data_IF_701283666206
#
_entry.id   IF_701283666206
#
_cell.length_a   1.000
_cell.length_b   1.000
_cell.length_c   1.000
_cell.angle_alpha   90.00
_cell.angle_beta   90.00
_cell.angle_gamma   90.00
#
_symmetry.space_group_name_H-M   'P 1'
#
loop_
_entity.id
_entity.type
_entity.pdbx_description
1 polymer ?
#
# COMPACT_ATOMS: atom_id res chain seq x y z
N UNK A 1 80.30 5.12 -41.89
CA UNK A 1 79.66 4.09 -41.33
C UNK A 1 79.39 3.23 -40.06
N UNK A 2 80.47 4.31 -38.80
CA UNK A 2 80.06 4.04 -37.39
C UNK A 2 78.80 4.64 -36.90
N UNK A 3 78.54 5.76 -37.23
CA UNK A 3 77.72 6.58 -36.70
C UNK A 3 75.84 5.83 -36.61
N UNK A 4 75.86 5.30 -37.65
CA UNK A 4 74.24 5.02 -37.71
C UNK A 4 74.15 3.85 -36.61
N UNK A 5 75.09 3.08 -36.15
CA UNK A 5 74.54 1.56 -35.24
C UNK A 5 74.16 2.42 -33.72
N UNK A 6 74.41 3.35 -33.41
CA UNK A 6 74.52 3.95 -32.53
C UNK A 6 73.03 4.49 -31.89
N UNK A 7 72.09 5.02 -33.20
CA UNK A 7 70.92 5.39 -33.46
C UNK A 7 70.00 4.29 -32.79
N UNK A 8 70.18 3.26 -33.94
CA UNK A 8 69.00 1.63 -33.51
C UNK A 8 69.08 1.34 -32.67
N UNK A 9 69.71 1.17 -31.60
CA UNK A 9 69.80 0.52 -30.29
C UNK A 9 68.38 0.79 -29.33
N UNK A 10 68.53 2.47 -29.13
CA UNK A 10 67.66 2.71 -28.95
C UNK A 10 66.10 2.57 -28.76
N UNK A 11 66.17 2.69 -29.83
CA UNK A 11 64.53 2.65 -30.81
C UNK A 11 64.31 1.49 -31.02
N UNK A 12 64.77 0.25 -30.90
CA UNK A 12 64.68 -1.46 -30.60
C UNK A 12 64.44 -1.69 -29.55
N UNK A 13 64.80 -1.10 -28.47
CA UNK A 13 64.22 -0.47 -26.90
C UNK A 13 63.36 -0.32 -26.46
N UNK A 14 62.93 0.64 -27.51
CA UNK A 14 61.83 1.63 -27.11
C UNK A 14 60.06 0.52 -27.79
N UNK A 15 60.69 0.11 -28.83
CA UNK A 15 59.87 -0.78 -29.49
C UNK A 15 59.83 -2.29 -28.78
N UNK A 16 60.86 -2.42 -28.33
CA UNK A 16 60.74 -4.18 -27.25
C UNK A 16 59.69 -3.19 -26.38
N UNK A 17 60.19 -2.57 -25.64
CA UNK A 17 59.10 -2.18 -24.75
C UNK A 17 57.66 -1.74 -24.75
N UNK A 18 57.31 -1.09 -25.64
CA UNK A 18 56.03 -1.09 -26.05
C UNK A 18 55.01 -2.25 -26.34
N UNK A 19 56.06 -3.31 -27.07
CA UNK A 19 55.22 -4.88 -27.95
C UNK A 19 55.32 -5.40 -26.18
N UNK A 20 56.47 -5.32 -25.54
CA UNK A 20 56.27 -6.01 -24.12
C UNK A 20 54.50 -4.99 -23.05
N UNK A 21 54.47 -3.78 -23.36
CA UNK A 21 53.80 -3.44 -22.51
C UNK A 21 52.11 -3.77 -23.47
N UNK A 22 51.95 -3.71 -24.37
CA UNK A 22 51.01 -4.00 -25.30
C UNK A 22 50.80 -5.24 -25.11
N UNK A 23 51.65 -6.60 -25.28
CA UNK A 23 51.20 -7.85 -24.99
C UNK A 23 50.99 -7.74 -23.70
N UNK A 24 51.75 -7.16 -22.07
CA UNK A 24 51.05 -7.39 -21.15
C UNK A 24 49.74 -7.02 -20.94
N UNK A 25 49.08 -6.01 -21.34
CA UNK A 25 47.76 -4.80 -21.74
C UNK A 25 46.91 -5.61 -22.26
N UNK A 26 47.08 -6.63 -23.72
CA UNK A 26 46.22 -7.33 -24.13
C UNK A 26 45.98 -8.61 -23.92
N UNK A 27 47.29 -9.22 -22.27
CA UNK A 27 47.02 -10.40 -22.19
C UNK A 27 46.84 -10.34 -20.75
N UNK A 28 46.59 -9.06 -19.94
CA UNK A 28 45.92 -8.87 -18.81
C UNK A 28 44.36 -9.50 -19.29
N UNK A 29 44.20 -10.71 -19.42
CA UNK A 29 42.99 -10.93 -19.97
C UNK A 29 41.73 -10.64 -18.78
N UNK A 30 40.75 -10.70 -19.56
CA UNK A 30 39.47 -10.33 -18.54
C UNK A 30 39.78 -10.96 -17.11
N UNK A 31 39.56 -10.33 -16.37
CA UNK A 31 39.55 -11.22 -14.67
C UNK A 31 39.12 -12.52 -14.91
N UNK A 32 39.12 -13.80 -14.53
CA UNK A 32 38.55 -14.63 -14.67
C UNK A 32 37.01 -14.60 -13.34
N UNK A 33 36.17 -14.17 -13.97
CA UNK A 33 34.79 -13.76 -13.67
C UNK A 33 33.71 -14.76 -14.30
N UNK A 34 33.44 -15.07 -12.59
CA UNK A 34 32.40 -16.86 -13.12
C UNK A 34 31.52 -15.90 -14.10
N UNK A 35 31.16 -16.13 -15.26
CA UNK A 35 30.11 -15.96 -15.89
C UNK A 35 28.79 -16.89 -15.89
N UNK A 36 27.80 -16.24 -15.91
CA UNK A 36 26.60 -17.22 -15.61
C UNK A 36 25.30 -17.17 -16.42
N UNK A 37 24.76 -18.18 -17.07
CA UNK A 37 23.49 -17.61 -17.92
C UNK A 37 22.09 -17.07 -17.03
N UNK A 38 22.17 -15.79 -17.18
CA UNK A 38 21.11 -15.20 -16.39
C UNK A 38 20.54 -13.86 -16.83
N UNK A 39 18.83 -14.07 -16.23
CA UNK A 39 17.90 -12.73 -16.95
C UNK A 39 17.57 -11.96 -16.31
N UNK A 40 16.92 -11.26 -16.36
CA UNK A 40 16.35 -9.86 -15.70
C UNK A 40 15.01 -9.93 -15.34
N UNK A 41 14.05 -9.32 -14.13
CA UNK A 41 12.52 -8.91 -14.19
C UNK A 41 12.22 -8.04 -13.35
N UNK A 42 11.78 -7.49 -13.64
CA UNK A 42 11.16 -6.26 -12.56
C UNK A 42 9.50 -6.92 -12.23
N UNK A 43 9.32 -6.68 -11.05
CA UNK A 43 7.71 -6.88 -10.26
C UNK A 43 7.43 -6.00 -9.31
N UNK A 44 6.49 -5.56 -9.41
CA UNK A 44 5.61 -4.53 -8.41
C UNK A 44 4.65 -5.31 -7.06
N UNK A 45 4.33 -4.69 -6.30
CA UNK A 45 3.54 -5.15 -5.36
C UNK A 45 2.28 -4.95 -6.13
N UNK A 46 1.01 -6.23 -6.05
CA UNK A 46 -0.05 -6.51 -6.44
C UNK A 46 -1.01 -5.50 -6.17
N UNK A 47 -1.65 -4.87 -6.70
CA UNK A 47 -2.44 -3.48 -6.91
C UNK A 47 -1.61 -2.20 -6.67
N UNK A 48 -0.20 -2.09 -6.50
CA UNK A 48 0.75 -0.91 -6.02
C UNK A 48 1.20 -0.42 -7.63
N UNK A 49 0.41 -0.02 -8.44
CA UNK A 49 1.54 0.03 -9.67
C UNK A 49 2.92 0.82 -9.87
N UNK A 50 3.67 0.33 -10.62
CA UNK A 50 5.04 1.30 -10.40
C UNK A 50 5.28 1.44 -11.60
N UNK A 51 5.84 2.26 -12.24
CA UNK A 51 6.39 2.68 -13.97
C UNK A 51 7.66 3.38 -13.70
N UNK A 52 8.52 2.10 -14.13
CA UNK A 52 10.02 1.98 -14.33
C UNK A 52 10.30 3.09 -15.47
N UNK A 53 11.46 3.75 -14.84
CA UNK A 53 11.97 4.71 -15.86
C UNK A 53 13.14 4.32 -16.13
N UNK A 54 14.17 3.95 -15.80
CA UNK A 54 15.02 3.23 -15.85
C UNK A 54 15.81 1.78 -14.98
N UNK A 55 16.59 0.83 -15.16
CA UNK A 55 16.85 0.08 -14.19
C UNK A 55 18.20 -0.72 -14.52
N UNK A 56 19.19 -0.55 -14.13
CA UNK A 56 19.87 -1.08 -14.71
C UNK A 56 21.08 -1.87 -13.87
N UNK A 57 21.42 -3.44 -14.43
CA UNK A 57 22.73 -3.85 -13.57
C UNK A 57 23.84 -3.72 -13.78
N UNK A 58 24.89 -3.47 -13.25
CA UNK A 58 26.07 -2.57 -14.20
C UNK A 58 27.33 -4.50 -13.27
N UNK A 59 28.16 -4.82 -14.32
CA UNK A 59 28.93 -6.62 -14.02
C UNK A 59 30.62 -5.36 -13.67
N UNK A 60 31.27 -5.79 -12.90
CA UNK A 60 32.38 -5.87 -12.68
C UNK A 60 33.14 -5.44 -13.73
N UNK A 61 32.82 -5.86 -15.19
CA UNK A 61 33.96 -4.94 -16.23
C UNK A 61 32.86 -3.84 -16.87
N UNK A 62 32.12 -3.29 -15.81
CA UNK A 62 30.89 -1.92 -16.30
C UNK A 62 30.32 -1.86 -16.84
N UNK A 63 29.99 -3.18 -17.77
CA UNK A 63 29.11 -3.15 -18.88
C UNK A 63 27.47 -3.26 -17.91
N UNK A 64 26.71 -2.72 -18.77
CA UNK A 64 25.24 -1.97 -18.43
C UNK A 64 24.02 -3.10 -18.74
N UNK A 65 23.67 -3.92 -17.99
CA UNK A 65 22.58 -4.89 -18.62
C UNK A 65 21.25 -3.83 -17.98
N UNK A 66 20.56 -3.71 -19.07
CA UNK A 66 19.59 -2.57 -19.12
C UNK A 66 18.30 -4.53 -18.13
N UNK A 67 17.64 -3.78 -17.27
CA UNK A 67 16.93 -5.12 -16.42
C UNK A 67 15.47 -5.21 -17.41
N UNK A 68 15.38 -5.84 -18.24
CA UNK A 68 14.31 -6.62 -19.39
C UNK A 68 13.89 -5.58 -19.94
N UNK A 69 13.17 -5.18 -20.95
CA UNK A 69 12.03 -4.37 -21.69
C UNK A 69 10.93 -4.48 -20.93
N UNK A 70 10.36 -3.47 -20.18
CA UNK A 70 9.13 -2.92 -19.36
C UNK A 70 8.04 -3.79 -20.39
N UNK A 71 7.38 -4.62 -20.36
CA UNK A 71 6.72 -6.02 -20.87
C UNK A 71 5.75 -5.28 -22.06
N UNK A 72 6.41 -5.25 -23.46
CA UNK A 72 5.33 -4.73 -24.44
C UNK A 72 5.73 -2.98 -25.04
N UNK A 73 5.67 -2.20 -24.00
CA UNK A 73 5.85 -0.90 -24.22
C UNK A 73 6.68 -0.17 -22.99
N UNK A 74 7.68 0.37 -22.86
CA UNK A 74 8.30 1.56 -21.80
C UNK A 74 7.22 2.16 -21.37
N UNK A 75 6.27 1.83 -21.60
CA UNK A 75 5.28 3.49 -20.90
C UNK A 75 4.09 2.54 -20.50
N UNK A 76 4.03 1.39 -20.21
CA UNK A 76 3.40 0.70 -18.80
C UNK A 76 3.57 0.92 -18.11
N UNK A 77 2.61 0.83 -16.74
CA UNK A 77 3.13 0.00 -15.27
C UNK A 77 2.74 -1.37 -15.24
N UNK A 78 3.90 -1.34 -14.30
CA UNK A 78 4.18 -2.80 -14.02
C UNK A 78 2.43 -3.77 -13.45
N UNK A 79 2.46 -4.77 -13.79
CA UNK A 79 1.30 -5.41 -13.83
C UNK A 79 1.44 -6.87 -12.99
N UNK A 80 2.68 -6.46 -11.98
CA UNK A 80 3.28 -7.80 -11.42
C UNK A 80 2.82 -8.50 -10.16
N UNK A 81 3.08 -9.97 -10.27
CA UNK A 81 3.02 -10.82 -9.00
C UNK A 81 3.92 -10.20 -8.31
N UNK A 82 4.29 -10.08 -7.02
CA UNK A 82 5.60 -9.71 -6.14
C UNK A 82 6.25 -10.52 -6.36
N UNK A 83 7.75 -10.21 -6.91
CA UNK A 83 8.59 -11.20 -7.27
C UNK A 83 8.57 -12.47 -8.12
N UNK A 84 7.48 -12.43 -8.99
CA UNK A 84 7.63 -13.59 -10.10
C UNK A 84 8.04 -13.28 -11.46
N UNK A 85 7.95 -11.41 -10.96
CA UNK A 85 8.69 -10.65 -12.26
C UNK A 85 8.10 -11.01 -13.68
N UNK A 86 8.27 -9.90 -14.84
CA UNK A 86 7.91 -9.46 -15.74
C UNK A 86 8.97 -9.64 -16.65
N UNK A 87 9.88 -10.43 -17.30
CA UNK A 87 11.11 -10.17 -17.64
C UNK A 87 11.42 -11.53 -18.84
N UNK A 88 13.10 -11.41 -19.23
CA UNK A 88 13.30 -12.78 -19.92
C UNK A 88 14.03 -13.33 -18.53
N UNK A 89 13.55 -14.80 -19.33
CA UNK A 89 14.35 -16.39 -18.38
C UNK A 89 15.50 -16.48 -19.34
N UNK A 90 15.96 -15.84 -21.00
CA UNK A 90 17.08 -15.88 -21.32
C UNK A 90 17.82 -15.14 -21.38
N UNK A 91 19.12 -15.35 -20.44
CA UNK A 91 20.10 -14.49 -20.09
C UNK A 91 21.26 -14.65 -21.10
N UNK A 92 21.81 -13.49 -20.24
CA UNK A 92 22.99 -13.38 -21.26
C UNK A 92 24.15 -14.34 -20.33
N UNK A 93 24.91 -14.85 -20.89
CA UNK A 93 26.36 -15.11 -20.19
C UNK A 93 27.30 -14.34 -19.69
N UNK A 94 27.03 -14.10 -18.67
CA UNK A 94 27.79 -12.17 -18.20
C UNK A 94 27.97 -12.86 -16.49
N UNK A 95 28.94 -12.03 -16.11
CA UNK A 95 29.37 -12.37 -14.65
C UNK A 95 27.80 -11.50 -13.44
N UNK A 96 27.95 -12.19 -12.87
CA UNK A 96 27.05 -11.52 -11.68
C UNK A 96 26.94 -9.73 -11.37
N UNK A 97 25.94 -9.10 -11.43
CA UNK A 97 26.62 -7.82 -11.21
C UNK A 97 27.15 -7.15 -9.59
N UNK A 98 27.81 -6.22 -9.91
CA UNK A 98 27.91 -5.57 -8.52
C UNK A 98 27.23 -3.99 -8.32
N UNK A 99 26.53 -3.76 -9.14
CA UNK A 99 25.63 -2.43 -9.00
C UNK A 99 24.09 -2.40 -9.42
N UNK A 100 23.53 -2.05 -8.92
CA UNK A 100 21.93 -1.33 -9.24
C UNK A 100 21.54 -0.21 -9.40
N UNK A 101 21.48 0.50 -10.37
CA UNK A 101 21.14 1.91 -10.82
C UNK A 101 19.20 1.60 -11.38
N UNK A 102 18.84 2.65 -10.39
CA UNK A 102 16.92 2.44 -10.81
C UNK A 102 16.75 3.58 -10.48
N UNK A 103 15.05 4.14 -11.40
CA UNK A 103 14.72 5.22 -10.99
C UNK A 103 13.44 5.09 -11.57
N UNK A 104 11.76 5.12 -10.84
CA UNK A 104 10.56 4.58 -11.14
C UNK A 104 9.91 5.86 -10.71
N UNK A 105 8.48 5.38 -10.52
CA UNK A 105 7.34 6.60 -10.24
C UNK A 105 6.69 5.32 -9.78
N UNK A 106 6.19 5.97 -8.05
CA UNK A 106 4.85 4.91 -7.64
C UNK A 106 3.90 5.82 -7.84
N UNK A 107 2.62 5.10 -8.64
CA UNK A 107 1.46 6.19 -8.88
C UNK A 107 0.89 5.85 -7.77
N UNK A 108 0.65 5.04 -6.66
CA UNK A 108 -0.08 5.43 -5.31
C UNK A 108 0.70 6.28 -4.79
N UNK A 109 1.58 6.59 -4.70
CA UNK A 109 2.77 7.64 -3.83
C UNK A 109 2.35 8.94 -4.34
N UNK A 110 2.58 8.95 -5.73
CA UNK A 110 3.07 9.57 -7.06
C UNK A 110 4.03 10.61 -6.65
N UNK A 111 5.12 9.50 -6.37
CA UNK A 111 6.29 9.67 -6.02
C UNK A 111 7.51 9.04 -7.00
N UNK A 112 8.59 9.98 -7.52
CA UNK A 112 9.73 9.43 -8.20
C UNK A 112 10.55 8.97 -7.17
N UNK A 113 11.30 8.04 -7.37
CA UNK A 113 12.20 7.15 -6.44
C UNK A 113 13.45 6.79 -7.16
N UNK A 114 14.52 7.35 -6.61
CA UNK A 114 15.74 6.71 -7.34
C UNK A 114 16.83 6.13 -6.35
N UNK A 115 17.77 5.54 -6.73
CA UNK A 115 18.80 4.45 -6.34
C UNK A 115 20.07 4.33 -7.35
N UNK A 116 21.14 4.11 -6.38
CA UNK A 116 22.43 3.54 -6.97
C UNK A 116 23.25 2.81 -5.75
N UNK A 117 23.27 1.31 -5.90
CA UNK A 117 23.83 0.31 -4.74
C UNK A 117 24.52 -0.46 -4.87
N UNK A 118 25.44 -1.01 -3.85
CA UNK A 118 26.10 -1.72 -4.50
C UNK A 118 25.60 -2.96 -4.07
N UNK A 119 25.64 -4.68 -4.77
CA UNK A 119 25.02 -5.74 -4.55
C UNK A 119 25.99 -6.49 -3.48
N UNK A 120 25.56 -7.54 -3.40
CA UNK A 120 26.27 -7.89 -1.67
C UNK A 120 26.61 -9.49 -2.87
N UNK A 121 27.79 -9.04 -3.64
CA UNK A 121 28.35 -10.23 -4.26
C UNK A 121 28.82 -11.77 -4.07
N UNK A 122 29.57 -11.88 -3.29
CA UNK A 122 29.48 -13.05 -2.45
C UNK A 122 28.06 -14.08 -1.89
N UNK A 123 27.25 -13.00 -1.57
CA UNK A 123 25.92 -13.88 -1.37
C UNK A 123 25.59 -14.31 -2.57
N UNK A 124 25.36 -12.92 -3.72
CA UNK A 124 24.33 -13.09 -4.86
C UNK A 124 25.15 -14.81 -5.74
N UNK A 125 26.93 -14.94 -5.39
CA UNK A 125 27.29 -15.67 -6.38
C UNK A 125 26.29 -17.35 -5.19
N UNK A 126 26.52 -17.18 -3.86
CA UNK A 126 26.19 -18.44 -3.28
C UNK A 126 24.59 -18.76 -3.41
N UNK A 127 23.72 -17.66 -3.52
CA UNK A 127 22.27 -17.83 -3.62
C UNK A 127 22.07 -18.46 -5.34
N UNK A 128 23.07 -18.06 -6.49
CA UNK A 128 22.62 -18.24 -7.93
C UNK A 128 23.00 -20.19 -7.66
N UNK A 129 24.20 -20.19 -7.57
CA UNK A 129 24.19 -21.74 -7.02
C UNK A 129 23.59 -22.84 -6.41
N UNK A 130 23.23 -22.26 -5.02
CA UNK A 130 22.28 -22.85 -3.85
C UNK A 130 20.64 -23.47 -4.63
N UNK A 131 20.39 -22.31 -5.85
CA UNK A 131 18.85 -22.37 -6.39
C UNK A 131 18.57 -23.07 -7.72
N UNK A 132 19.89 -22.60 -8.47
CA UNK A 132 20.17 -22.76 -9.75
C UNK A 132 20.18 -21.75 -10.66
N UNK A 133 20.17 -20.77 -10.33
CA UNK A 133 19.92 -19.02 -10.48
C UNK A 133 19.72 -18.72 -11.96
N UNK A 134 18.75 -18.86 -12.33
CA UNK A 134 18.33 -18.75 -14.02
C UNK A 134 18.16 -16.85 -14.39
N UNK A 135 17.67 -16.20 -13.12
CA UNK A 135 16.99 -14.43 -13.12
C UNK A 135 17.48 -13.77 -11.80
N UNK A 136 17.33 -12.25 -12.38
CA UNK A 136 17.53 -11.88 -10.74
C UNK A 136 16.33 -10.92 -11.26
N UNK A 137 15.56 -10.86 -9.78
CA UNK A 137 14.04 -10.62 -10.28
C UNK A 137 14.41 -9.13 -8.71
N UNK A 138 13.65 -7.78 -9.50
CA UNK A 138 13.82 -6.88 -8.58
C UNK A 138 12.44 -6.61 -8.32
N UNK A 139 12.10 -6.44 -7.00
CA UNK A 139 10.04 -6.08 -6.66
C UNK A 139 10.37 -4.59 -5.81
N UNK A 140 9.45 -3.53 -6.31
CA UNK A 140 9.54 -2.01 -6.55
C UNK A 140 8.45 -2.08 -5.15
N UNK A 141 8.66 -1.38 -3.91
CA UNK A 141 7.53 -1.11 -2.94
C UNK A 141 7.46 0.12 -2.64
N UNK A 142 6.23 0.87 -2.23
CA UNK A 142 6.01 1.72 -1.70
C UNK A 142 7.35 2.45 -0.86
N UNK A 143 7.62 3.69 -0.36
CA UNK A 143 8.57 4.69 0.13
C UNK A 143 9.94 4.31 0.13
N UNK A 144 10.12 3.45 -1.61
CA UNK A 144 11.18 3.55 -2.37
C UNK A 144 11.79 2.27 -2.22
N UNK A 145 11.33 1.15 -1.10
CA UNK A 145 11.52 0.05 -1.16
C UNK A 145 11.79 -1.01 -2.16
N UNK A 146 13.28 -1.47 -2.33
CA UNK A 146 13.59 -2.55 -3.35
C UNK A 146 14.03 -3.55 -2.64
N UNK A 147 13.78 -4.86 -3.64
CA UNK A 147 14.06 -6.26 -2.96
C UNK A 147 14.69 -6.84 -3.97
N UNK A 148 15.95 -7.14 -4.11
CA UNK A 148 16.68 -7.93 -5.02
C UNK A 148 16.09 -9.81 -4.50
N UNK A 149 15.74 -10.44 -5.19
CA UNK A 149 15.69 -11.90 -5.60
C UNK A 149 16.46 -12.77 -6.12
N UNK A 150 17.25 -13.61 -6.07
CA UNK A 150 17.69 -14.82 -7.15
C UNK A 150 16.23 -15.95 -7.24
N UNK A 151 16.15 -16.40 -8.38
CA UNK A 151 15.07 -16.98 -8.96
C UNK A 151 15.99 -18.43 -9.57
N UNK A 152 15.05 -19.23 -9.93
CA UNK A 152 16.11 -20.37 -10.26
C UNK A 152 15.06 -21.66 -10.16
N UNK A 153 15.78 -22.89 -10.92
CA UNK A 153 15.31 -24.16 -10.63
C UNK A 153 14.36 -24.77 -9.46
N UNK A 154 15.49 -24.33 -8.61
CA UNK A 154 15.22 -24.54 -6.66
C UNK A 154 14.64 -23.84 -5.88
N UNK A 155 14.28 -22.95 -6.92
CA UNK A 155 13.21 -22.04 -6.28
C UNK A 155 13.84 -20.56 -6.45
N UNK A 156 12.83 -19.71 -5.31
CA UNK A 156 13.61 -17.88 -5.09
C UNK A 156 13.24 -17.64 -3.92
N UNK A 157 15.01 -17.38 -3.78
CA UNK A 157 15.90 -16.61 -2.62
C UNK A 157 16.20 -14.95 -2.81
N UNK A 158 15.71 -14.70 -1.31
CA UNK A 158 16.09 -12.92 -1.09
C UNK A 158 17.46 -13.21 -0.87
N UNK A 159 18.13 -11.83 -2.21
CA UNK A 159 19.63 -11.48 -1.93
C UNK A 159 19.61 -10.20 -0.88
N UNK A 160 18.70 -9.50 -1.27
CA UNK A 160 19.08 -8.47 -0.46
C UNK A 160 17.64 -7.10 -0.31
N UNK A 161 17.71 -6.06 0.46
CA UNK A 161 16.54 -5.19 0.10
C UNK A 161 17.67 -3.89 0.27
N UNK A 162 17.04 -3.01 -0.55
CA UNK A 162 16.86 -1.49 -0.48
C UNK A 162 16.19 -0.60 -0.29
N UNK A 163 16.54 0.68 -0.03
CA UNK A 163 15.77 1.87 -0.26
C UNK A 163 15.82 3.17 -0.51
N UNK A 164 15.41 3.55 -1.97
CA UNK A 164 15.69 4.28 -2.64
C UNK A 164 15.48 5.54 -2.42
N UNK A 165 15.67 6.86 -2.15
CA UNK A 165 15.26 8.08 -1.84
C UNK A 165 14.35 8.83 -3.19
N UNK A 166 12.76 9.50 -2.50
CA UNK A 166 12.23 10.47 -3.45
C UNK A 166 13.09 11.32 -3.75
N UNK A 167 12.38 11.77 -4.85
CA UNK A 167 12.86 13.06 -5.67
C UNK A 167 12.03 13.46 -6.72
N UNK A 168 12.78 14.45 -7.24
CA UNK A 168 11.92 15.38 -8.53
C UNK A 168 12.40 15.27 -9.50
N UNK A 169 12.04 14.59 -10.58
CA UNK A 169 12.73 14.65 -12.03
C UNK A 169 12.80 15.86 -12.30
N UNK A 170 14.32 16.60 -13.41
CA UNK A 170 14.24 17.02 -13.70
C UNK A 170 13.23 17.40 -14.94
N UNK A 171 12.06 17.77 -14.93
CA UNK A 171 11.22 17.43 -16.00
C UNK A 171 11.45 17.93 -17.21
N UNK A 172 12.47 19.12 -17.64
CA UNK A 172 12.69 19.90 -18.23
C UNK A 172 13.94 19.01 -19.50
N UNK A 173 14.49 18.35 -19.15
CA UNK A 173 15.30 17.61 -19.56
C UNK A 173 15.45 16.34 -19.47
N UNK A 174 13.67 15.76 -19.12
CA UNK A 174 13.62 14.01 -19.07
C UNK A 174 13.18 13.76 -20.26
N UNK A 175 13.90 12.81 -20.79
CA UNK A 175 13.81 11.63 -21.88
C UNK A 175 11.75 11.24 -21.87
N UNK A 176 11.77 10.95 -20.84
CA UNK A 176 10.20 10.55 -20.77
C UNK A 176 8.93 10.94 -21.15
N UNK A 177 9.19 12.52 -21.21
CA UNK A 177 7.79 13.24 -22.41
C UNK A 177 8.23 14.61 -21.73
N UNK A 178 9.06 15.19 -23.06
CA UNK A 178 9.47 16.31 -23.13
C UNK A 178 8.48 17.49 -23.66
N UNK A 179 7.00 16.88 -23.97
CA UNK A 179 6.40 17.40 -24.31
C UNK A 179 5.00 18.01 -23.56
N UNK A 180 4.89 17.13 -22.82
CA UNK A 180 4.03 17.21 -21.78
C UNK A 180 4.59 17.49 -20.55
N UNK A 181 3.77 18.16 -19.47
CA UNK A 181 3.79 18.45 -17.88
C UNK A 181 4.04 17.06 -17.27
N UNK A 182 4.63 16.92 -15.94
CA UNK A 182 5.04 16.13 -15.08
C UNK A 182 3.66 15.73 -14.39
N UNK A 183 2.59 16.26 -14.16
CA UNK A 183 1.08 16.03 -14.01
C UNK A 183 0.49 15.05 -15.45
N UNK A 184 0.37 15.95 -16.02
CA UNK A 184 -0.27 15.11 -17.52
C UNK A 184 0.37 13.87 -17.61
N UNK A 185 1.50 14.05 -17.78
CA UNK A 185 2.43 12.57 -17.61
C UNK A 185 1.48 11.33 -16.76
N UNK A 186 1.85 11.50 -15.30
CA UNK A 186 1.37 10.94 -14.26
C UNK A 186 -0.14 10.58 -14.45
N UNK A 187 -0.84 11.38 -14.80
CA UNK A 187 -2.56 11.18 -15.48
C UNK A 187 -2.48 10.30 -16.80
N UNK A 188 -2.04 10.58 -17.75
CA UNK A 188 -1.66 9.66 -18.42
C UNK A 188 -1.65 7.87 -18.24
N UNK A 189 -0.25 7.84 -17.36
CA UNK A 189 0.12 6.46 -17.01
C UNK A 189 -1.14 5.88 -15.94
N UNK A 190 -1.59 7.13 -15.26
CA UNK A 190 -2.66 6.49 -14.43
C UNK A 190 -4.01 6.43 -15.21
N UNK A 191 -3.99 6.78 -16.81
CA UNK A 191 -5.02 6.15 -17.64
C UNK A 191 -4.76 4.63 -17.84
N UNK A 192 -3.71 3.98 -17.69
CA UNK A 192 -3.51 2.87 -18.19
C UNK A 192 -2.74 1.87 -17.25
N UNK A 193 -3.34 2.08 -15.82
CA UNK A 193 -3.41 0.71 -15.09
C UNK A 193 -4.83 0.39 -14.97
N UNK A 194 -5.07 -0.88 -14.69
CA UNK A 194 -6.66 -1.28 -14.45
C UNK A 194 -7.58 -0.15 -13.52
N UNK A 195 -9.02 -1.02 -13.58
CA UNK A 195 -9.81 0.10 -12.58
C UNK A 195 -9.79 -0.71 -11.46
N UNK A 196 -9.11 -2.07 -10.99
CA UNK A 196 -8.69 -2.58 -9.93
C UNK A 196 -7.50 -1.74 -9.33
N UNK A 197 -6.54 -1.49 -10.02
CA UNK A 197 -5.32 -0.66 -9.07
C UNK A 197 -5.96 0.66 -8.82
N UNK A 198 -6.92 1.27 -9.90
CA UNK A 198 -6.92 3.21 -9.97
C UNK A 198 -8.02 2.84 -8.38
N UNK A 199 -8.70 1.73 -8.07
CA UNK A 199 -9.66 1.74 -6.81
C UNK A 199 -8.60 1.30 -5.37
N UNK A 200 -7.67 0.60 -5.53
CA UNK A 200 -6.91 0.15 -4.66
C UNK A 200 -6.00 1.65 -4.58
N UNK A 201 -5.62 2.54 -5.35
CA UNK A 201 -5.37 3.86 -5.24
C UNK A 201 -5.65 4.94 -4.35
N UNK A 202 -7.70 4.60 -5.26
CA UNK A 202 -8.37 5.97 -4.75
C UNK A 202 -8.91 5.16 -2.89
N UNK A 203 -8.17 3.89 -2.92
CA UNK A 203 -8.53 4.08 -1.05
C UNK A 203 -7.83 3.99 -0.01
N UNK A 204 -6.34 4.00 -0.87
CA UNK A 204 -5.35 4.14 -0.01
C UNK A 204 -5.08 6.13 -0.31
N UNK A 205 -5.39 6.55 -0.68
CA UNK A 205 -5.57 8.22 -0.67
C UNK A 205 -5.88 9.07 0.38
N UNK A 206 -4.88 9.21 0.82
CA UNK A 206 -5.61 10.72 2.42
C UNK A 206 -6.03 11.56 2.09
N UNK A 207 -7.51 12.14 2.34
CA UNK A 207 -8.46 13.05 2.27
C UNK A 207 -7.97 14.37 1.62
N UNK A 208 -6.72 14.51 3.24
CA UNK A 208 -5.44 15.73 1.96
C UNK A 208 -5.30 16.05 0.78
N UNK A 209 -5.32 15.03 0.48
CA UNK A 209 -4.42 14.52 -0.77
C UNK A 209 -5.52 14.39 -2.15
N UNK A 210 -6.94 14.39 -2.07
CA UNK A 210 -7.76 14.53 -2.88
C UNK A 210 -7.98 15.53 -3.38
N UNK A 211 -7.80 15.67 -5.21
CA UNK A 211 -8.45 16.88 -5.93
C UNK A 211 -9.50 16.99 -6.40
N UNK A 212 -10.62 17.84 -6.43
CA UNK A 212 -11.77 17.74 -7.29
C UNK A 212 -11.44 18.13 -8.11
N UNK A 213 -12.02 17.35 -9.53
CA UNK A 213 -12.30 17.58 -10.62
C UNK A 213 -13.68 18.25 -10.94
N UNK A 214 -13.34 19.09 -11.58
CA UNK A 214 -14.85 20.02 -11.81
C UNK A 214 -15.42 20.86 -10.68
N UNK A 215 -14.87 20.62 -9.66
CA UNK A 215 -15.21 20.61 -8.60
C UNK A 215 -15.99 19.39 -7.94
N UNK A 216 -15.73 18.51 -8.10
CA UNK A 216 -16.63 17.07 -7.51
C UNK A 216 -15.54 16.34 -6.53
N UNK A 217 -15.53 16.17 -5.39
CA UNK A 217 -14.28 15.33 -5.43
C UNK A 217 -15.20 13.37 -5.87
N UNK A 218 -13.90 12.77 -5.87
CA UNK A 218 -14.54 11.23 -6.30
C UNK A 218 -13.14 10.09 -5.44
N UNK A 219 -13.87 9.07 -4.40
CA UNK A 219 -12.84 8.47 -4.22
C UNK A 219 -13.96 7.40 -3.23
N UNK A 220 -13.02 6.20 -2.87
CA UNK A 220 -13.71 5.29 -1.86
C UNK A 220 -13.29 5.84 -0.15
N UNK A 221 -14.52 4.86 0.22
CA UNK A 221 -14.70 5.68 1.69
C UNK A 221 -15.40 4.41 2.07
N UNK A 222 -15.05 3.94 4.01
CA UNK A 222 -15.57 3.41 4.25
C UNK A 222 -16.59 4.33 4.86
N UNK A 223 -18.06 3.23 4.79
CA UNK A 223 -19.04 3.79 5.70
C UNK A 223 -19.59 3.55 7.16
N UNK A 224 -19.64 4.76 7.94
CA UNK A 224 -19.74 4.67 9.11
C UNK A 224 -21.37 4.36 9.77
N UNK A 225 -21.96 5.68 9.20
CA UNK A 225 -23.32 5.59 9.22
C UNK A 225 -23.97 6.66 9.01
N UNK A 226 -25.30 6.30 8.67
CA UNK A 226 -26.56 7.83 8.66
C UNK A 226 -26.87 8.11 9.79
N UNK A 227 -26.79 9.47 9.64
CA UNK A 227 -27.62 10.23 11.26
C UNK A 227 -28.69 11.34 11.34
N UNK A 228 -29.10 11.42 11.04
CA UNK A 228 -30.48 13.17 11.33
C UNK A 228 -29.58 14.05 12.23
N UNK A 229 -29.18 15.15 12.00
CA UNK A 229 -28.88 16.04 12.65
C UNK A 229 -29.43 17.30 12.27
N UNK A 230 -29.93 18.28 13.11
CA UNK A 230 -30.74 19.64 13.06
C UNK A 230 -31.71 19.73 11.55
N UNK A 231 -32.18 18.69 11.04
CA UNK A 231 -33.47 18.36 9.85
C UNK A 231 -32.61 18.12 8.64
N UNK A 232 -31.13 17.53 8.58
CA UNK A 232 -30.14 17.28 7.53
C UNK A 232 -30.36 15.84 7.79
N UNK A 233 -29.87 15.23 6.41
CA UNK A 233 -29.50 13.46 7.09
C UNK A 233 -28.18 13.55 6.82
N UNK A 234 -27.18 12.99 7.01
CA UNK A 234 -25.70 13.29 7.31
C UNK A 234 -25.08 11.74 7.17
N UNK A 235 -24.59 11.71 5.79
CA UNK A 235 -23.65 10.23 5.74
C UNK A 235 -22.21 10.31 6.75
N UNK A 236 -22.24 9.85 7.47
CA UNK A 236 -20.32 9.76 8.00
C UNK A 236 -19.64 8.78 7.26
N UNK A 237 -18.40 8.97 6.88
CA UNK A 237 -17.30 7.86 6.67
C UNK A 237 -16.56 8.15 7.22
N UNK A 238 -15.09 7.22 7.01
CA UNK A 238 -14.02 7.32 7.26
C UNK A 238 -13.41 7.15 6.06
N UNK A 239 -12.00 8.16 5.57
CA UNK A 239 -10.96 8.02 4.64
C UNK A 239 -9.97 7.77 5.14
N UNK A 240 -9.14 6.30 5.53
CA UNK A 240 -7.97 6.28 6.22
C UNK A 240 -8.00 6.51 8.11
N UNK A 241 -7.28 8.00 8.12
CA UNK A 241 -7.32 7.99 9.86
C UNK A 241 -8.21 9.40 9.71
N UNK A 242 -9.09 10.81 8.46
CA UNK A 242 -9.91 11.21 8.73
C UNK A 242 -11.54 10.87 8.71
N UNK A 243 -11.83 11.26 9.38
CA UNK A 243 -13.79 11.31 9.13
C UNK A 243 -14.21 12.15 8.83
N UNK A 244 -15.39 12.16 7.88
CA UNK A 244 -16.06 13.42 7.32
C UNK A 244 -17.50 12.98 7.43
N UNK A 245 -18.58 14.04 7.70
CA UNK A 245 -19.99 14.03 7.96
C UNK A 245 -20.62 14.88 6.06
N UNK A 246 -20.87 14.53 6.23
CA UNK A 246 -21.62 15.04 4.58
C UNK A 246 -23.19 14.70 4.24
N UNK A 247 -23.37 16.34 3.96
CA UNK A 247 -25.11 16.26 3.59
C UNK A 247 -25.28 14.97 2.58
N UNK A 248 -26.19 13.96 2.97
CA UNK A 248 -27.27 13.56 2.19
C UNK A 248 -28.27 13.87 1.41
N UNK A 249 -28.07 14.13 0.44
CA UNK A 249 -29.18 14.51 -0.45
C UNK A 249 -30.41 13.67 -1.91
N UNK A 250 -29.44 12.51 -1.81
CA UNK A 250 -29.48 11.84 -3.16
C UNK A 250 -29.87 10.30 -2.53
N UNK A 251 -30.12 10.12 -1.51
CA UNK A 251 -29.78 8.65 -0.99
C UNK A 251 -28.40 8.21 -0.80
N UNK A 252 -28.70 7.35 0.10
CA UNK A 252 -27.30 6.05 0.30
C UNK A 252 -27.97 4.73 -0.15
N UNK A 253 -27.14 4.10 -0.79
CA UNK A 253 -27.60 2.92 -1.48
C UNK A 253 -28.53 2.20 -0.10
N UNK A 254 -29.69 1.62 -0.24
CA UNK A 254 -30.23 0.87 0.63
C UNK A 254 -29.68 -0.45 1.05
N UNK A 255 -29.62 -0.55 2.57
CA UNK A 255 -28.45 -1.14 3.23
C UNK A 255 -26.99 -1.52 3.21
N UNK A 256 -26.63 -0.32 3.52
CA UNK A 256 -25.37 -0.37 4.24
C UNK A 256 -24.53 -1.23 5.69
N UNK A 257 -23.92 -1.20 5.52
CA UNK A 257 -23.76 -1.82 7.10
C UNK A 257 -21.99 -1.12 7.29
N UNK A 258 -21.79 -0.74 8.86
CA UNK A 258 -20.53 -0.04 9.27
C UNK A 258 -19.43 -0.94 8.66
N UNK A 259 -18.57 -0.57 7.92
CA UNK A 259 -17.16 -1.00 7.38
C UNK A 259 -17.33 -1.40 6.23
N UNK A 260 -18.60 -0.75 5.38
CA UNK A 260 -18.58 -0.96 3.54
C UNK A 260 -17.83 0.24 3.07
N UNK A 261 -16.92 0.01 2.04
CA UNK A 261 -16.23 0.01 1.36
C UNK A 261 -17.06 0.97 0.10
N UNK A 262 -17.54 2.34 0.09
CA UNK A 262 -18.63 2.90 -0.67
C UNK A 262 -17.79 4.18 -1.85
N UNK A 263 -17.78 3.87 -2.84
CA UNK A 263 -17.22 4.90 -3.88
C UNK A 263 -18.86 6.26 -4.02
N UNK A 264 -17.95 6.85 -3.25
CA UNK A 264 -18.87 8.17 -3.31
C UNK A 264 -18.10 9.36 -3.92
N UNK A 265 -19.16 10.43 -4.60
CA UNK A 265 -18.63 11.71 -5.30
C UNK A 265 -19.58 12.91 -4.30
N UNK A 266 -18.88 13.86 -4.43
CA UNK A 266 -19.56 14.91 -3.41
C UNK A 266 -18.60 15.90 -3.47
N UNK A 267 -19.04 16.60 -3.30
CA UNK A 267 -19.02 18.89 -4.18
C UNK A 267 -18.65 19.94 -2.62
N UNK A 268 -18.15 20.61 -1.91
CA UNK A 268 -18.60 21.83 -1.69
C UNK A 268 -19.82 22.71 -2.54
N UNK A 269 -20.64 23.14 -1.74
CA UNK A 269 -21.94 24.00 -2.42
C UNK A 269 -22.62 25.12 -0.91
N UNK A 270 -23.32 25.87 -1.57
CA UNK A 270 -24.15 26.09 -0.67
C UNK A 270 -25.28 25.66 -0.28
N UNK A 271 -25.56 25.26 1.27
CA UNK A 271 -26.85 24.86 1.29
C UNK A 271 -27.21 25.50 2.89
N UNK A 272 -28.81 25.67 2.26
CA UNK A 272 -29.45 26.09 3.77
C UNK A 272 -30.55 24.86 4.06
N UNK A 273 -30.24 25.03 5.79
CA UNK A 273 -31.50 23.62 6.05
C UNK A 273 -32.40 24.05 6.79
N UNK A 274 -33.18 23.21 6.33
CA UNK A 274 -34.55 23.21 5.99
C UNK A 274 -35.70 24.20 7.26
N UNK A 275 -34.61 25.23 7.39
CA UNK A 275 -35.25 26.12 9.04
C UNK A 275 -34.87 27.91 8.10
N UNK A 276 -36.44 28.12 8.22
CA UNK A 276 -36.72 29.66 7.81
C UNK A 276 -35.71 30.63 8.06
N UNK A 277 -34.38 30.48 8.55
CA UNK A 277 -33.84 31.26 9.39
C UNK A 277 -32.13 30.96 9.72
N UNK A 278 -31.54 30.44 8.77
CA UNK A 278 -30.40 30.04 8.73
C UNK A 278 -29.69 30.62 7.43
N UNK A 279 -28.84 31.45 7.49
CA UNK A 279 -28.04 32.08 6.11
C UNK A 279 -27.17 30.83 5.58
N UNK A 280 -27.70 30.43 4.36
CA UNK A 280 -26.76 29.62 3.41
C UNK A 280 -25.49 29.60 3.75
N UNK A 281 -24.69 28.34 4.35
CA UNK A 281 -23.44 27.98 4.38
C UNK A 281 -22.77 26.89 3.51
N UNK A 282 -21.21 27.26 3.08
CA UNK A 282 -20.58 25.60 2.29
C UNK A 282 -20.70 24.87 2.93
N UNK A 283 -21.19 24.00 2.28
CA UNK A 283 -21.35 22.37 2.98
C UNK A 283 -20.76 21.29 2.24
N UNK A 284 -20.63 19.90 2.31
CA UNK A 284 -19.65 19.22 1.30
C UNK A 284 -21.18 18.50 1.70
N UNK A 285 -21.27 17.96 0.12
CA UNK A 285 -22.92 17.41 -0.12
C UNK A 285 -22.65 16.56 -1.02
N UNK A 286 -22.96 15.13 -0.50
CA UNK A 286 -23.11 13.96 -1.57
C UNK A 286 -23.97 14.06 -2.83
N UNK A 287 -23.19 13.71 -4.12
CA UNK A 287 -24.09 13.71 -5.49
C UNK A 287 -23.95 12.24 -5.59
N UNK A 288 -23.53 11.49 -5.24
CA UNK A 288 -23.76 9.75 -5.79
C UNK A 288 -22.58 8.89 -4.58
N UNK A 289 -23.71 7.95 -4.45
CA UNK A 289 -23.02 6.98 -3.31
C UNK A 289 -23.19 5.89 -3.85
N UNK A 290 -22.41 4.63 -3.80
CA UNK A 290 -23.02 3.17 -4.32
C UNK A 290 -21.94 2.31 -3.53
N UNK A 291 -22.28 1.32 -3.35
CA UNK A 291 -21.63 0.18 -2.93
C UNK A 291 -20.55 -0.46 -3.65
N UNK A 292 -19.37 -0.36 -3.01
CA UNK A 292 -17.62 -0.75 -3.77
C UNK A 292 -17.39 -2.26 -3.44
N UNK A 293 -17.34 -1.74 -2.09
CA UNK A 293 -17.14 -3.59 -1.56
C UNK A 293 -18.09 -4.25 0.23
N UNK A 294 -18.40 -5.33 0.14
CA UNK A 294 -18.89 -5.51 1.12
C UNK A 294 -17.61 -5.59 2.45
N UNK A 295 -18.46 -4.66 3.56
CA UNK A 295 -17.05 -5.16 4.47
C UNK A 295 -17.16 -6.16 5.18
N UNK A 296 -16.88 -6.50 6.44
CA UNK A 296 -16.63 -7.74 7.70
C UNK A 296 -17.95 -7.79 8.05
N UNK A 297 -18.62 -7.06 8.30
CA UNK A 297 -19.98 -7.04 8.82
C UNK A 297 -20.86 -7.71 7.97
N UNK A 298 -21.27 -6.93 6.60
CA UNK A 298 -21.73 -7.08 5.79
C UNK A 298 -22.13 -8.61 4.99
N UNK A 299 -20.62 -8.41 5.14
CA UNK A 299 -20.01 -10.24 4.47
C UNK A 299 -20.41 -11.36 5.92
N UNK A 300 -20.55 -10.61 7.24
CA UNK A 300 -21.40 -11.42 7.89
C UNK A 300 -22.49 -11.92 8.31
N UNK A 301 -23.17 -10.74 8.11
CA UNK A 301 -24.44 -10.86 7.87
C UNK A 301 -25.64 -11.81 6.54
N UNK A 302 -24.24 -11.46 5.53
CA UNK A 302 -24.81 -12.35 4.51
C UNK A 302 -24.70 -14.08 4.65
N UNK A 303 -23.68 -14.32 5.87
CA UNK A 303 -23.65 -15.75 6.34
C UNK A 303 -24.03 -15.72 7.19
N UNK A 304 -25.09 -15.35 7.75
CA UNK A 304 -26.29 -15.51 9.09
C UNK A 304 -25.21 -15.22 10.27
N UNK A 305 -24.85 -14.03 10.93
CA UNK A 305 -24.62 -13.50 11.66
C UNK A 305 -25.31 -13.96 13.43
N UNK A 306 -24.62 -14.26 14.16
CA UNK A 306 -24.81 -15.20 15.70
C UNK A 306 -25.75 -13.73 16.26
N UNK A 307 -27.28 -14.49 16.63
CA UNK A 307 -28.27 -13.25 17.33
C UNK A 307 -27.26 -12.66 18.99
N UNK A 308 -27.76 -11.76 18.76
CA UNK A 308 -27.15 -10.93 19.91
C UNK A 308 -27.87 -10.57 20.68
N UNK A 309 -28.00 -11.15 22.22
CA UNK A 309 -29.14 -11.19 23.99
C UNK A 309 -28.06 -10.22 24.53
N UNK A 310 -29.08 -8.60 24.89
CA UNK A 310 -28.10 -7.78 25.38
C UNK A 310 -29.02 -7.35 26.36
N UNK A 311 -28.47 -7.45 28.09
CA UNK A 311 -28.72 -7.20 29.28
C UNK A 311 -28.38 -6.63 29.84
N UNK A 312 -29.25 -5.06 30.00
CA UNK A 312 -28.74 -3.35 30.02
C UNK A 312 -28.65 -3.27 31.59
N UNK A 313 -27.95 -3.48 32.58
CA UNK A 313 -28.31 -2.71 33.89
C UNK A 313 -28.19 -1.20 33.87
N UNK A 314 -27.88 -0.78 33.13
CA UNK A 314 -28.17 0.70 33.26
C UNK A 314 -29.40 1.35 32.70
N UNK A 315 -30.31 2.45 33.42
CA UNK A 315 -31.62 2.87 32.63
C UNK A 315 -31.61 3.98 32.49
N UNK A 316 -30.21 4.42 31.78
CA UNK A 316 -30.04 5.51 30.87
C UNK A 316 -30.10 5.73 29.53
N UNK A 317 -29.55 4.59 28.80
CA UNK A 317 -29.78 4.12 27.81
C UNK A 317 -31.01 4.00 27.22
N UNK A 318 -31.66 5.22 26.36
CA UNK A 318 -32.84 4.82 25.24
C UNK A 318 -32.55 3.83 24.19
N UNK A 319 -34.02 3.19 24.08
CA UNK A 319 -34.28 2.51 23.17
C UNK A 319 -33.53 2.46 21.55
N UNK A 320 -33.53 3.95 21.21
CA UNK A 320 -32.11 4.27 20.15
C UNK A 320 -30.80 4.38 20.70
N UNK A 321 -30.83 4.11 21.44
CA UNK A 321 -29.12 4.12 21.85
C UNK A 321 -28.87 2.61 22.44
N UNK A 322 -29.61 1.75 22.38
CA UNK A 322 -29.56 0.31 22.84
C UNK A 322 -29.66 -0.31 21.64
N UNK A 323 -30.47 -0.39 20.34
CA UNK A 323 -30.11 -0.11 18.75
C UNK A 323 -29.05 0.27 18.06
N UNK A 324 -28.09 1.16 18.23
CA UNK A 324 -27.31 2.15 18.22
C UNK A 324 -25.76 0.78 18.66
N UNK A 325 -26.35 1.07 20.23
CA UNK A 325 -24.77 -0.20 20.61
C UNK A 325 -25.15 -1.62 20.42
N UNK A 326 -26.26 -2.03 19.52
CA UNK A 326 -26.12 -3.41 19.21
C UNK A 326 -25.45 -3.27 18.08
N UNK A 327 -26.04 -2.18 17.11
CA UNK A 327 -25.18 -2.23 15.47
C UNK A 327 -23.78 -2.03 15.89
N UNK A 328 -23.10 -1.21 17.02
CA UNK A 328 -22.06 -0.92 17.35
C UNK A 328 -21.29 -2.14 17.62
N UNK A 329 -21.88 -3.17 18.51
CA UNK A 329 -20.96 -4.46 19.00
C UNK A 329 -21.05 -5.52 17.82
N UNK A 330 -22.00 -5.66 17.02
CA UNK A 330 -22.12 -6.21 15.78
C UNK A 330 -21.03 -5.93 14.74
N UNK A 331 -20.47 -4.54 14.41
CA UNK A 331 -19.36 -4.15 14.08
C UNK A 331 -18.17 -4.25 14.56
N UNK A 332 -17.83 -4.39 15.54
CA UNK A 332 -16.81 -4.77 16.46
C UNK A 332 -16.75 -6.28 16.83
N UNK A 333 -17.60 -7.22 16.58
CA UNK A 333 -17.68 -8.44 16.78
C UNK A 333 -17.51 -8.87 15.53
N UNK A 334 -17.82 -8.53 14.25
CA UNK A 334 -17.18 -8.62 12.78
C UNK A 334 -15.65 -8.39 12.95
N UNK A 335 -14.85 -7.45 13.10
CA UNK A 335 -14.06 -6.74 13.01
C UNK A 335 -13.06 -7.29 13.93
N UNK A 336 -13.30 -7.85 15.43
CA UNK A 336 -12.46 -7.96 16.61
C UNK A 336 -11.30 -8.77 16.36
N UNK A 337 -10.03 -8.25 16.49
CA UNK A 337 -9.10 -9.56 16.83
C UNK A 337 -8.44 -10.34 17.94
N UNK A 338 -9.62 -10.82 18.83
CA UNK A 338 -9.97 -11.44 19.62
C UNK A 338 -10.19 -12.98 19.14
N UNK A 339 -9.37 -14.05 19.01
CA UNK A 339 -9.34 -15.15 18.51
C UNK A 339 -10.95 -15.93 19.28
N UNK A 340 -11.00 -15.91 20.71
CA UNK A 340 -11.68 -16.74 21.24
C UNK A 340 -13.68 -15.97 20.94
N UNK A 341 -13.56 -14.29 20.43
CA UNK A 341 -14.74 -13.79 19.92
C UNK A 341 -14.82 -14.12 18.64
N UNK A 342 -13.56 -14.39 17.23
CA UNK A 342 -13.99 -14.89 16.64
C UNK A 342 -14.12 -16.27 16.10
N UNK A 343 -13.89 -17.51 17.17
CA UNK A 343 -14.20 -18.24 16.86
C UNK A 343 -15.73 -18.91 17.24
N UNK A 344 -16.29 -17.75 18.43
CA UNK A 344 -17.32 -18.11 18.74
C UNK A 344 -18.64 -17.93 17.29
N UNK A 345 -18.04 -16.32 16.62
CA UNK A 345 -18.76 -16.05 15.74
C UNK A 345 -18.82 -16.40 14.53
N UNK A 346 -17.65 -16.85 14.28
CA UNK A 346 -16.84 -17.83 12.84
C UNK A 346 -17.96 -19.07 12.57
N UNK A 347 -17.77 -19.77 13.72
CA UNK A 347 -17.46 -21.35 13.93
C UNK A 347 -19.04 -21.79 14.60
N UNK A 348 -18.87 -21.20 15.42
CA UNK A 348 -19.53 -22.07 16.77
C UNK A 348 -21.08 -21.72 16.20
N UNK A 349 -21.30 -20.32 16.21
CA UNK A 349 -22.82 -19.85 15.69
C UNK A 349 -23.40 -19.39 16.54
N UNK A 350 -23.13 -19.95 17.90
CA UNK A 350 -23.82 -19.31 19.07
C UNK A 350 -24.24 -17.96 19.47
N UNK A 351 -25.02 -17.90 20.30
CA UNK A 351 -25.85 -16.92 20.45
C UNK A 351 -24.71 -16.11 21.43
N UNK A 352 -24.41 -14.77 20.92
CA UNK A 352 -23.58 -14.05 21.90
C UNK A 352 -24.31 -12.96 22.87
N UNK A 353 -24.03 -13.68 24.18
CA UNK A 353 -25.15 -12.32 25.11
C UNK A 353 -24.06 -11.18 25.39
N UNK A 354 -24.24 -10.14 25.87
CA UNK A 354 -23.74 -9.21 26.65
C UNK A 354 -24.33 -8.49 27.45
N UNK A 355 -23.46 -7.83 28.61
CA UNK A 355 -24.00 -6.98 29.43
C UNK A 355 -24.00 -5.76 29.41
N UNK A 356 -24.47 -4.61 29.68
CA UNK A 356 -23.98 -3.00 29.35
C UNK A 356 -23.86 -2.74 31.11
N UNK A 357 -22.98 -2.25 31.52
CA UNK A 357 -22.97 -1.05 32.53
C UNK A 357 -22.76 0.11 32.48
N UNK A 358 -22.54 1.46 33.61
CA UNK A 358 -22.81 2.59 34.02
C UNK A 358 -20.90 2.21 34.29
N UNK A 359 -20.18 3.00 33.44
CA UNK A 359 -18.97 3.06 33.64
C UNK A 359 -18.64 4.85 33.40
N UNK A 360 -17.47 5.47 34.09
CA UNK A 360 -17.10 6.86 33.62
C UNK A 360 -16.04 7.01 34.27
N UNK A 361 -15.28 7.65 33.80
CA UNK A 361 -14.10 8.26 34.17
C UNK A 361 -14.69 9.75 34.47
N UNK A 362 -13.77 10.49 35.37
CA UNK A 362 -13.81 11.87 36.52
C UNK A 362 -14.80 13.16 35.47
N UNK A 363 -14.40 13.24 33.82
CA UNK A 363 -14.78 13.94 33.32
C UNK A 363 -15.67 13.72 32.31
N UNK A 364 -16.03 12.46 31.88
CA UNK A 364 -16.68 11.21 30.76
C UNK A 364 -17.71 10.25 31.33
N UNK A 365 -19.14 9.55 30.97
CA UNK A 365 -19.73 9.35 31.06
C UNK A 365 -19.82 8.13 30.13
N UNK A 366 -19.39 6.59 30.18
CA UNK A 366 -19.66 5.51 29.04
C UNK A 366 -19.97 4.44 29.77
N UNK A 367 -19.84 3.09 28.97
CA UNK A 367 -20.81 2.35 29.30
C UNK A 367 -19.18 1.30 28.99
N UNK A 368 -19.21 0.45 30.45
CA UNK A 368 -18.44 -1.24 30.18
C UNK A 368 -19.41 -2.21 29.69
N UNK A 369 -19.00 -2.91 29.15
CA UNK A 369 -19.40 -3.99 28.17
C UNK A 369 -19.18 -5.23 28.45
N UNK A 370 -19.61 -6.35 28.72
CA UNK A 370 -19.32 -7.71 28.92
C UNK A 370 -19.70 -8.42 27.73
N UNK A 371 -18.99 -9.17 26.85
CA UNK A 371 -19.02 -9.77 25.43
C UNK A 371 -19.06 -10.83 26.27
N UNK A 372 -20.04 -12.05 26.35
CA UNK A 372 -20.17 -13.45 26.66
C UNK A 372 -20.71 -14.60 25.73
N UNK A 373 -19.01 -14.82 24.51
CA UNK A 373 -19.74 -15.92 24.03
C UNK A 373 -20.04 -16.96 24.40
N UNK A 374 -21.21 -17.57 23.80
CA UNK A 374 -21.59 -19.40 24.49
C UNK A 374 -20.62 -20.41 24.20
N UNK A 375 -19.60 -20.26 24.72
CA UNK A 375 -18.55 -21.30 24.85
C UNK A 375 -19.00 -22.06 25.55
N UNK A 376 -18.30 -23.50 26.06
CA UNK A 376 -18.72 -24.62 26.90
C UNK A 376 -17.75 -23.98 27.91
N UNK A 377 -17.23 -23.23 28.05
CA UNK A 377 -16.58 -22.51 29.16
C UNK A 377 -17.37 -21.25 29.66
N UNK A 378 -18.26 -21.05 30.67
CA UNK A 378 -18.97 -20.08 30.90
C UNK A 378 -18.51 -19.13 31.86
N UNK A 379 -17.01 -19.39 32.05
CA UNK A 379 -15.91 -17.98 32.88
C UNK A 379 -15.46 -17.00 31.81
N UNK A 380 -15.34 -16.93 30.35
CA UNK A 380 -14.99 -16.38 29.05
C UNK A 380 -15.97 -15.08 29.34
N UNK A 381 -15.20 -13.55 29.87
CA UNK A 381 -16.04 -12.53 29.64
C UNK A 381 -14.85 -11.51 29.30
N UNK A 382 -15.37 -11.19 27.72
CA UNK A 382 -14.33 -10.01 27.21
C UNK A 382 -15.15 -8.73 27.90
N UNK A 383 -14.28 -7.54 28.06
CA UNK A 383 -14.88 -6.40 28.13
C UNK A 383 -14.39 -5.53 27.23
N UNK A 384 -14.87 -4.62 27.06
CA UNK A 384 -15.22 -3.52 25.75
C UNK A 384 -15.69 -2.26 26.68
N UNK A 385 -14.96 -1.25 26.42
CA UNK A 385 -15.78 0.35 26.77
C UNK A 385 -16.27 0.88 25.36
N UNK A 386 -17.56 1.21 25.49
CA UNK A 386 -18.19 2.21 24.97
C UNK A 386 -18.11 3.93 25.07
N UNK A 387 -17.91 4.72 24.40
CA UNK A 387 -18.15 6.02 24.85
C UNK A 387 -19.56 6.87 23.96
N UNK A 388 -20.16 7.63 24.51
CA UNK A 388 -20.97 8.11 23.55
C UNK A 388 -20.10 9.45 23.08
N UNK A 389 -18.97 9.73 23.28
CA UNK A 389 -18.08 10.68 22.43
C UNK A 389 -17.40 9.96 20.92
N UNK A 390 -17.40 8.94 20.95
CA UNK A 390 -17.04 7.94 20.38
C UNK A 390 -18.12 7.57 19.63
N UNK A 391 -19.21 7.96 18.89
CA UNK A 391 -19.98 6.81 18.86
C UNK A 391 -19.25 5.87 17.62
N UNK A 392 -19.88 5.16 17.06
CA UNK A 392 -19.57 4.15 16.18
C UNK A 392 -18.49 3.27 16.42
N UNK A 393 -17.50 3.45 18.26
CA UNK A 393 -16.28 2.57 17.84
C UNK A 393 -16.51 2.34 19.42
N UNK A 394 -16.01 0.98 19.71
CA UNK A 394 -15.72 0.00 20.72
C UNK A 394 -14.75 -0.11 20.85
N UNK A 395 -13.75 0.78 22.30
CA UNK A 395 -12.78 -0.03 22.56
C UNK A 395 -12.37 -0.78 23.85
N UNK A 396 -11.07 -1.85 23.18
CA UNK A 396 -10.75 -2.50 24.29
C UNK A 396 -10.11 -1.77 25.28
N UNK A 397 -10.52 -2.71 26.34
CA UNK A 397 -10.69 -2.10 27.48
C UNK A 397 -9.50 -1.53 28.58
N UNK A 398 -7.85 -2.24 28.04
CA UNK A 398 -6.99 -2.05 28.39
C UNK A 398 -6.52 -0.63 27.24
N UNK A 399 -7.06 -0.16 26.14
CA UNK A 399 -7.06 1.22 25.84
C UNK A 399 -7.93 2.18 26.96
N UNK A 400 -9.06 2.02 27.37
CA UNK A 400 -10.00 2.94 28.35
C UNK A 400 -9.02 3.02 29.81
N UNK A 401 -8.79 2.20 29.60
CA UNK A 401 -7.74 2.11 31.13
C UNK A 401 -6.62 3.29 30.91
N UNK A 402 -6.11 3.15 29.91
CA UNK A 402 -5.25 4.08 30.23
C UNK A 402 -5.30 5.57 29.45
N UNK A 403 -6.84 5.49 28.93
CA UNK A 403 -7.28 6.93 28.37
C UNK A 403 -7.60 7.27 29.63
N UNK A 404 -7.80 6.84 30.75
CA UNK A 404 -8.46 6.94 32.62
C UNK A 404 -7.54 7.66 33.04
N UNK A 405 -6.10 6.57 32.74
CA UNK A 405 -4.79 7.26 33.53
C UNK A 405 -4.62 8.46 32.53
N UNK A 406 -4.54 8.90 31.58
CA UNK A 406 -4.34 10.26 31.06
C UNK A 406 -4.90 11.50 31.91
N UNK A 407 -6.53 11.34 31.89
CA UNK A 407 -7.60 12.83 32.56
C UNK A 407 -7.42 12.29 33.88
N UNK A 408 -7.10 11.35 34.78
CA UNK A 408 -6.89 11.29 36.15
C UNK A 408 -5.63 12.10 36.61
#
# INVERSE_FOLDING_TARGET
MRSFKKAILPIFLIVLCFATALYFYLKRGDPAWNKMTWGTAVSDRYLWPMMVSTARFITPDGLSIEVSEFGHEQYYPLSGKWGVGNGENHGNNEPLPLKLSIDWLSLREKTWYKGAFELPEARLDSLFKAVKGDQLVLGLDTGGVIVLWVKGAGGKREAATFTARAYQPDWKNSDLSPKETESAYMDRVYQLVTPEERDAIALAQPLKEQKAKDGVYTGIYEFIAEMRMEGDNLLLVHKQHDSMALINLGGVPKALNQGDLIRLDWKIRQHSANRDSVAPAQRQVVLNASLFEKGKLSKLIDRHIPDLEGAYLTTHISEPGKELMQRTISYYLANSKDKDIRKAVDLDKADIKFTVDDYGFKTERGYKIAITPNVANPSFAHWVYYSPRHLFYIMEWEEARKLKAQTE
#
